data_IF_015626279742
#
_entry.id   IF_015626279742
#
_cell.length_a   1.000
_cell.length_b   1.000
_cell.length_c   1.000
_cell.angle_alpha   90.00
_cell.angle_beta   90.00
_cell.angle_gamma   90.00
#
_symmetry.space_group_name_H-M   'P 1'
#
loop_
_entity.id
_entity.type
_entity.pdbx_description
1 polymer ?
#
# COMPACT_ATOMS: atom_id res chain seq x y z
N UNK A 1 -23.33 8.67 -5.87
CA UNK A 1 -22.37 8.87 -5.56
C UNK A 1 -21.13 8.01 -5.51
N UNK A 2 -19.71 8.48 -6.59
CA UNK A 2 -18.72 7.82 -6.18
C UNK A 2 -17.93 7.71 -5.04
N UNK A 3 -17.51 7.16 -4.79
CA UNK A 3 -16.71 6.44 -3.64
C UNK A 3 -14.55 6.10 -4.47
N UNK A 4 -13.94 6.77 -3.52
CA UNK A 4 -12.55 6.58 -3.89
C UNK A 4 -11.92 6.24 -2.33
N UNK A 5 -10.54 5.32 -2.82
CA UNK A 5 -9.81 4.88 -1.96
C UNK A 5 -8.35 5.70 -3.07
N UNK A 6 -6.97 6.25 -1.79
CA UNK A 6 -6.18 6.84 -2.82
C UNK A 6 -5.11 5.54 -2.31
N UNK A 7 -4.08 5.45 -3.08
CA UNK A 7 -2.81 4.26 -2.05
C UNK A 7 -1.73 4.84 -3.38
N UNK A 8 -0.19 4.14 -2.65
CA UNK A 8 0.73 3.94 -3.36
C UNK A 8 0.68 2.77 -4.63
N UNK A 9 1.39 2.99 -5.25
CA UNK A 9 1.88 1.61 -6.05
C UNK A 9 2.26 0.36 -5.33
N UNK A 10 3.46 0.59 -4.38
CA UNK A 10 3.43 -0.47 -3.68
C UNK A 10 2.15 -1.13 -2.49
N UNK A 11 1.97 -0.28 -2.44
CA UNK A 11 0.31 -0.72 -1.31
C UNK A 11 -0.38 -1.02 -2.51
N UNK A 12 -1.04 -0.87 -3.11
CA UNK A 12 -1.63 -0.98 -4.63
C UNK A 12 -1.42 -2.32 -4.62
N UNK A 13 -0.37 -3.23 -4.92
CA UNK A 13 -0.14 -4.51 -5.10
C UNK A 13 -0.03 -5.48 -3.65
N UNK A 14 0.08 -4.88 -2.59
CA UNK A 14 -0.29 -5.62 -1.26
C UNK A 14 -2.19 -5.57 -1.08
N UNK A 15 -2.91 -4.78 -1.84
CA UNK A 15 -4.22 -4.72 -1.79
C UNK A 15 -4.74 -6.11 -2.71
N UNK A 16 -3.99 -5.95 -4.04
CA UNK A 16 -4.97 -6.18 -5.07
C UNK A 16 -4.22 -8.15 -4.78
N UNK A 17 -3.21 -8.27 -4.04
CA UNK A 17 -2.33 -9.74 -3.81
C UNK A 17 -3.06 -10.25 -2.45
N UNK A 18 -3.74 -9.34 -1.45
CA UNK A 18 -4.28 -9.49 0.12
C UNK A 18 -6.24 -9.85 -0.35
N UNK A 19 -6.82 -10.28 0.32
CA UNK A 19 -8.80 -10.05 -0.12
C UNK A 19 -9.12 -8.66 0.03
N UNK A 20 -8.23 -7.41 -0.28
CA UNK A 20 -8.54 -6.10 -0.33
C UNK A 20 -8.54 -5.37 0.27
N UNK A 21 -9.44 -4.63 0.08
CA UNK A 21 -8.80 -3.40 1.27
C UNK A 21 -9.48 -3.26 2.42
N UNK A 22 -8.07 -3.80 3.21
CA UNK A 22 -8.94 -4.23 4.90
C UNK A 22 -7.92 -3.66 5.60
N UNK A 23 -6.52 -2.93 5.47
CA UNK A 23 -5.69 -2.12 6.25
C UNK A 23 -6.18 -0.92 5.85
N UNK A 24 -5.78 -0.22 7.10
CA UNK A 24 -6.23 1.70 7.35
C UNK A 24 -5.83 1.61 8.98
N UNK A 25 -5.81 2.17 9.43
CA UNK A 25 -6.07 3.15 10.87
C UNK A 25 -7.06 4.53 11.52
N UNK A 26 -7.81 4.57 12.51
CA UNK A 26 -8.34 5.46 12.81
C UNK A 26 -7.23 5.54 14.41
N UNK A 27 -6.85 7.31 14.56
CA UNK A 27 -6.56 8.09 15.40
C UNK A 27 -7.29 8.60 16.18
N UNK A 28 -7.57 7.97 17.86
CA UNK A 28 -8.41 8.47 18.77
C UNK A 28 -7.66 10.17 18.86
N UNK A 29 -8.06 11.15 19.73
CA UNK A 29 -7.94 12.17 20.60
C UNK A 29 -6.63 11.98 21.32
N UNK A 30 -6.90 10.80 22.45
CA UNK A 30 -5.49 10.48 23.01
C UNK A 30 -5.01 9.59 23.12
N UNK A 31 -4.49 9.55 21.74
CA UNK A 31 -3.46 8.86 21.29
C UNK A 31 -3.43 7.18 21.16
N UNK A 32 -4.66 6.57 21.23
CA UNK A 32 -5.32 5.36 20.79
C UNK A 32 -5.36 5.42 19.37
N UNK A 33 -4.63 4.18 18.93
CA UNK A 33 -4.69 3.71 17.36
C UNK A 33 -5.72 2.47 17.44
N UNK A 34 -7.08 3.01 16.52
CA UNK A 34 -7.38 1.57 16.09
C UNK A 34 -7.13 1.09 14.45
N UNK A 35 -7.18 0.05 14.58
CA UNK A 35 -6.94 -0.87 13.27
C UNK A 35 -8.27 -1.27 11.81
N UNK A 36 -8.07 -1.73 11.29
CA UNK A 36 -9.57 -2.08 10.57
C UNK A 36 -9.73 -0.96 10.11
N UNK A 37 -9.76 0.55 9.56
CA UNK A 37 -9.98 1.34 9.34
C UNK A 37 -9.67 1.88 7.73
N UNK A 38 -10.24 1.06 7.29
CA UNK A 38 -10.21 1.60 5.63
C UNK A 38 -10.95 2.79 4.90
N UNK A 39 -10.30 3.61 4.43
CA UNK A 39 -10.50 5.01 4.48
C UNK A 39 -11.39 5.46 2.83
N UNK A 40 -12.54 6.08 2.46
CA UNK A 40 -12.89 6.25 1.65
C UNK A 40 -13.01 8.41 1.30
N UNK A 41 -12.91 8.41 0.02
CA UNK A 41 -13.61 9.77 0.03
C UNK A 41 -14.58 10.15 -0.98
N UNK A 42 -16.00 10.75 -1.39
CA UNK A 42 -16.09 11.19 -2.63
C UNK A 42 -15.98 12.54 -3.32
N UNK A 43 -14.52 12.71 -2.85
CA UNK A 43 -13.82 13.66 -3.35
C UNK A 43 -13.17 13.29 -4.28
N UNK A 44 -12.81 13.40 -5.49
CA UNK A 44 -12.05 12.79 -6.89
C UNK A 44 -10.59 12.90 -6.85
N UNK A 45 -10.23 13.99 -6.51
CA UNK A 45 -8.62 14.74 -6.22
C UNK A 45 -8.14 14.39 -4.54
N UNK A 46 -6.81 13.91 -4.82
CA UNK A 46 -5.88 13.88 -3.19
C UNK A 46 -5.89 14.94 -2.45
N UNK A 47 -5.74 15.67 -2.56
CA UNK A 47 -5.47 17.11 -1.84
C UNK A 47 -6.23 17.62 -0.95
N UNK A 48 -5.84 17.57 0.07
CA UNK A 48 -6.50 17.94 1.76
C UNK A 48 -7.06 16.76 2.25
N UNK A 49 -6.37 15.56 2.00
CA UNK A 49 -6.91 14.10 2.94
C UNK A 49 -6.13 13.60 3.48
N UNK A 50 -4.54 14.60 3.63
CA UNK A 50 -3.43 13.85 4.56
C UNK A 50 -2.62 12.70 3.81
N UNK A 51 -2.63 13.02 2.52
CA UNK A 51 -1.85 11.62 1.41
C UNK A 51 -0.61 12.53 1.08
N UNK A 52 0.42 11.30 1.84
CA UNK A 52 1.65 11.79 1.28
C UNK A 52 1.97 11.69 -0.05
N UNK A 53 2.90 12.42 -0.75
CA UNK A 53 3.93 12.36 -1.81
C UNK A 53 4.78 12.02 -1.97
N UNK A 54 5.44 11.19 -0.62
CA UNK A 54 6.59 10.59 -1.10
C UNK A 54 8.23 11.66 -1.29
N UNK A 55 7.81 12.47 -0.80
CA UNK A 55 8.83 13.93 -0.77
C UNK A 55 9.41 13.92 0.41
N UNK A 56 8.38 13.30 1.90
CA UNK A 56 8.63 13.72 3.51
C UNK A 56 9.84 13.52 4.01
N UNK A 57 10.45 14.30 4.43
CA UNK A 57 11.98 13.46 5.35
C UNK A 57 11.31 13.43 6.51
N UNK A 58 11.28 12.01 7.16
CA UNK A 58 11.04 11.62 8.23
C UNK A 58 11.76 11.56 9.71
N UNK A 59 11.47 12.22 10.63
CA UNK A 59 11.78 12.41 11.75
C UNK A 59 12.07 11.07 12.44
N UNK A 60 12.70 10.91 13.43
CA UNK A 60 12.28 9.39 14.32
C UNK A 60 11.23 9.45 14.66
N UNK A 61 10.69 10.35 15.21
CA UNK A 61 9.18 10.26 15.64
C UNK A 61 7.99 9.66 14.54
N UNK A 62 8.28 10.30 13.40
CA UNK A 62 7.24 9.66 12.44
C UNK A 62 7.87 7.92 11.94
N UNK A 63 9.11 7.70 11.84
CA UNK A 63 9.71 6.25 12.01
C UNK A 63 8.73 5.66 12.66
N UNK A 64 9.01 5.96 14.39
CA UNK A 64 8.07 4.91 15.69
C UNK A 64 6.73 5.13 14.71
N UNK A 65 6.20 6.14 14.76
CA UNK A 65 4.48 6.43 14.36
C UNK A 65 4.31 5.05 13.17
N UNK A 66 4.96 5.20 11.95
CA UNK A 66 4.86 4.77 10.52
C UNK A 66 4.85 3.04 11.02
N UNK A 67 5.88 2.69 12.15
CA UNK A 67 5.72 1.14 12.57
C UNK A 67 4.84 1.12 13.27
N UNK A 68 4.58 1.84 13.97
CA UNK A 68 2.92 1.74 14.95
C UNK A 68 1.93 1.47 13.69
N UNK A 69 1.63 1.91 13.13
CA UNK A 69 0.98 2.23 12.06
C UNK A 69 0.79 1.01 11.21
N UNK A 70 2.00 0.08 10.89
CA UNK A 70 1.91 -0.51 9.97
C UNK A 70 1.46 -2.02 10.54
N UNK A 71 1.64 -1.68 12.14
CA UNK A 71 1.25 -3.02 13.20
C UNK A 71 2.58 -4.28 13.20
N UNK A 72 2.43 -4.90 14.38
CA UNK A 72 3.55 -5.92 14.88
C UNK A 72 3.90 -6.73 13.70
N UNK A 73 3.56 -6.53 12.59
CA UNK A 73 4.32 -7.40 11.63
C UNK A 73 5.32 -6.58 10.79
N UNK A 74 5.49 -5.58 10.28
CA UNK A 74 6.30 -4.57 9.73
C UNK A 74 7.79 -5.34 10.13
N UNK A 75 8.78 -5.93 10.00
CA UNK A 75 9.90 -6.69 9.98
C UNK A 75 11.03 -5.67 9.45
N UNK A 76 10.58 -4.57 8.14
CA UNK A 76 11.76 -3.97 7.37
C UNK A 76 11.56 -2.59 7.60
N UNK A 77 13.36 -1.92 7.26
CA UNK A 77 13.96 -0.82 7.70
C UNK A 77 12.44 0.32 6.48
N UNK A 78 12.62 1.59 7.28
CA UNK A 78 11.44 2.45 6.47
C UNK A 78 12.41 3.36 5.59
N UNK A 79 12.05 2.59 4.64
CA UNK A 79 12.47 3.68 3.45
C UNK A 79 11.69 4.36 2.19
N UNK A 80 11.58 5.23 3.46
CA UNK A 80 10.44 6.34 3.06
C UNK A 80 8.76 6.43 3.41
N UNK A 81 8.43 7.09 2.73
CA UNK A 81 7.09 6.98 2.11
C UNK A 81 6.50 6.69 0.68
N UNK A 82 5.38 6.07 0.62
CA UNK A 82 5.08 6.37 -0.66
C UNK A 82 4.17 6.85 -1.05
N UNK A 83 4.35 7.78 -2.06
CA UNK A 83 3.02 8.54 -2.61
C UNK A 83 1.91 7.83 -2.96
N UNK A 84 1.27 8.67 -2.17
CA UNK A 84 -0.09 7.99 -1.74
C UNK A 84 -1.16 8.41 -2.71
N UNK A 85 -0.56 9.49 -3.72
CA UNK A 85 -1.55 10.40 -4.76
C UNK A 85 -1.82 9.54 -5.89
N UNK A 86 -0.67 8.79 -6.29
CA UNK A 86 -0.44 8.42 -7.30
C UNK A 86 -1.48 7.12 -7.75
N UNK A 87 -2.28 6.14 -6.78
CA UNK A 87 -3.48 5.38 -7.24
C UNK A 87 -4.16 5.62 -6.61
N UNK A 88 -5.49 6.07 -7.55
CA UNK A 88 -7.16 6.14 -6.88
C UNK A 88 -7.97 4.92 -8.24
N UNK A 89 -8.73 4.49 -6.99
CA UNK A 89 -9.20 2.89 -6.66
C UNK A 89 -10.70 4.08 -7.21
N UNK A 90 -11.27 3.33 -7.50
CA UNK A 90 -12.77 3.96 -7.86
C UNK A 90 -13.75 2.44 -7.26
N UNK A 91 -14.45 2.78 -5.75
CA UNK A 91 -14.88 1.42 -5.20
C UNK A 91 -16.49 1.37 -5.41
N UNK A 92 -17.36 0.29 -5.35
CA UNK A 92 -18.36 -0.15 -5.48
C UNK A 92 -19.25 0.54 -4.30
N UNK A 93 -19.72 1.61 -4.67
CA UNK A 93 -20.40 2.64 -3.46
C UNK A 93 -21.72 2.15 -2.99
N UNK A 94 -22.52 1.05 -4.24
CA UNK A 94 -23.95 0.76 -3.67
C UNK A 94 -23.71 -0.47 -2.82
N UNK A 95 -22.83 -0.99 -2.72
CA UNK A 95 -22.14 -2.05 -2.18
C UNK A 95 -21.42 -2.15 -0.41
N UNK A 96 -21.16 -0.65 -0.45
CA UNK A 96 -20.27 -0.30 0.91
C UNK A 96 -21.51 0.53 1.53
N UNK A 97 -22.38 0.97 0.86
CA UNK A 97 -23.93 1.40 1.83
C UNK A 97 -24.72 0.50 2.28
N UNK A 98 -24.51 -0.74 2.17
CA UNK A 98 -25.04 -1.84 2.86
C UNK A 98 -24.68 -2.79 3.64
N UNK A 99 -23.45 -2.08 4.17
CA UNK A 99 -22.55 -2.73 4.87
C UNK A 99 -23.37 -1.71 6.16
N UNK A 100 -23.22 -2.89 7.31
CA UNK A 100 -23.69 -1.92 8.85
C UNK A 100 -22.23 -1.53 9.27
N UNK A 101 -20.84 -1.83 8.93
CA UNK A 101 -19.52 -1.45 9.11
C UNK A 101 -19.11 -0.27 8.28
N UNK A 102 -19.57 0.19 7.58
CA UNK A 102 -19.45 1.65 6.89
C UNK A 102 -20.39 3.11 7.03
N UNK A 103 -19.45 3.87 7.76
CA UNK A 103 -19.61 5.11 8.68
C UNK A 103 -19.10 6.36 7.10
N UNK A 104 -20.23 7.50 7.33
CA UNK A 104 -19.77 8.81 7.46
C UNK A 104 -18.67 9.26 7.95
N UNK A 105 -17.62 9.72 8.05
CA UNK A 105 -16.48 9.65 8.99
C UNK A 105 -16.92 10.59 10.60
N UNK A 106 -18.04 11.60 10.64
CA UNK A 106 -18.75 12.12 11.42
C UNK A 106 -19.38 11.08 12.48
N UNK A 107 -19.95 10.03 11.88
CA UNK A 107 -20.54 9.20 12.67
C UNK A 107 -19.40 8.62 13.38
N UNK A 108 -18.56 7.91 12.85
CA UNK A 108 -17.73 7.32 13.30
C UNK A 108 -16.78 8.19 14.63
N UNK A 109 -16.63 9.20 14.61
CA UNK A 109 -16.55 9.95 15.70
C UNK A 109 -17.44 10.03 17.01
N UNK A 110 -18.48 10.05 16.81
CA UNK A 110 -19.47 9.67 17.32
C UNK A 110 -19.76 8.25 18.24
N UNK A 111 -19.43 7.33 17.40
CA UNK A 111 -19.41 6.18 17.96
C UNK A 111 -18.29 5.51 18.47
N UNK A 112 -16.90 6.39 18.58
CA UNK A 112 -16.06 6.59 19.43
C UNK A 112 -16.21 7.30 20.78
N UNK A 113 -17.00 8.18 20.38
CA UNK A 113 -17.04 9.20 21.87
C UNK A 113 -16.11 10.24 21.78
N UNK A 114 -15.33 10.89 20.34
CA UNK A 114 -14.59 11.82 20.41
C UNK A 114 -14.84 13.04 20.34
N UNK A 115 -14.22 14.10 20.62
CA UNK A 115 -14.93 15.23 20.58
C UNK A 115 -15.00 15.79 19.14
N UNK A 116 -16.22 16.76 18.63
CA UNK A 116 -16.83 17.22 17.17
C UNK A 116 -15.08 18.42 16.81
N UNK A 117 -14.47 18.56 18.04
CA UNK A 117 -13.26 19.39 17.29
C UNK A 117 -12.29 18.99 16.58
N UNK A 118 -12.51 17.47 17.01
CA UNK A 118 -11.50 16.52 16.55
C UNK A 118 -11.50 16.20 14.80
N UNK A 119 -12.82 16.25 14.70
CA UNK A 119 -12.89 16.18 13.22
C UNK A 119 -12.50 17.03 12.53
N UNK A 120 -12.38 18.48 13.05
CA UNK A 120 -11.65 19.49 12.31
C UNK A 120 -10.17 19.18 12.55
N UNK A 121 -9.42 18.83 13.97
CA UNK A 121 -7.80 18.88 13.25
C UNK A 121 -7.59 17.64 12.81
N UNK A 122 -7.96 16.91 12.41
CA UNK A 122 -7.52 15.67 11.46
C UNK A 122 -7.88 16.21 10.10
N UNK A 123 -9.05 16.84 9.70
CA UNK A 123 -9.32 17.69 8.08
C UNK A 123 -8.32 18.96 8.45
N UNK A 124 -7.63 19.24 9.12
CA UNK A 124 -6.38 20.44 9.21
C UNK A 124 -5.05 19.43 8.99
N UNK A 125 -4.59 18.36 9.75
CA UNK A 125 -4.11 17.44 9.30
C UNK A 125 -3.50 16.79 7.81
N UNK A 126 -4.55 17.39 7.20
CA UNK A 126 -5.12 16.62 5.78
C UNK A 126 -4.59 17.97 4.78
N UNK A 127 -4.04 18.73 5.61
CA UNK A 127 -3.23 19.98 4.34
C UNK A 127 -1.67 20.26 5.11
N UNK A 128 -1.96 20.30 6.10
CA UNK A 128 -0.36 20.99 7.01
C UNK A 128 -0.22 19.85 8.44
N UNK A 129 0.98 20.16 8.73
CA UNK A 129 1.22 19.58 10.48
C UNK A 129 1.02 20.37 11.44
N UNK A 130 -0.31 20.17 12.18
CA UNK A 130 -0.33 20.89 12.98
C UNK A 130 0.60 21.72 13.95
N UNK A 131 1.26 20.86 14.16
CA UNK A 131 2.49 21.15 15.59
C UNK A 131 3.41 22.18 14.92
N UNK A 132 3.33 22.17 13.92
CA UNK A 132 4.00 23.99 12.91
C UNK A 132 3.48 24.97 12.69
N UNK A 133 2.38 24.98 13.65
CA UNK A 133 1.31 25.76 13.65
C UNK A 133 1.35 26.74 14.98
N UNK A 134 1.03 28.22 14.62
CA UNK A 134 0.12 28.68 16.16
C UNK A 134 -1.26 28.90 16.11
N UNK A 135 -1.38 29.09 17.44
CA UNK A 135 -2.94 28.86 17.93
C UNK A 135 -3.53 30.20 17.00
N UNK A 136 -3.44 31.12 16.24
CA UNK A 136 -3.86 31.54 15.13
C UNK A 136 -4.17 31.23 13.88
N UNK A 137 -2.94 30.52 13.24
CA UNK A 137 -3.02 29.89 12.15
C UNK A 137 -3.85 28.95 12.40
N UNK A 138 -3.81 28.24 13.41
CA UNK A 138 -4.67 26.90 13.73
C UNK A 138 -6.09 27.33 13.15
N UNK A 139 -7.01 28.53 13.89
CA UNK A 139 -8.20 29.20 13.86
C UNK A 139 -8.08 29.95 12.60
N UNK A 140 -7.12 29.85 11.60
CA UNK A 140 -7.41 30.22 9.99
C UNK A 140 -7.57 29.03 9.35
N UNK A 141 -6.83 27.97 9.76
CA UNK A 141 -7.17 26.84 9.07
C UNK A 141 -8.06 26.08 9.32
N UNK A 142 -9.18 26.48 10.26
CA UNK A 142 -10.68 25.48 10.99
C UNK A 142 -11.27 26.81 9.97
N UNK A 143 -11.34 27.84 9.59
CA UNK A 143 -11.91 28.81 8.22
C UNK A 143 -11.65 28.70 7.41
N UNK A 144 -10.53 28.33 6.83
CA UNK A 144 -9.95 28.68 5.47
C UNK A 144 -8.85 28.21 5.43
N UNK A 145 -8.69 26.89 4.08
CA UNK A 145 -9.67 26.35 3.10
C UNK A 145 -10.95 25.71 3.25
N UNK A 146 -11.51 25.14 2.66
CA UNK A 146 -12.89 24.41 2.91
C UNK A 146 -12.25 23.21 3.48
N UNK A 147 -11.91 22.25 4.27
CA UNK A 147 -11.82 21.53 4.49
C UNK A 147 -12.30 19.94 4.42
N UNK A 148 -11.86 18.72 3.98
CA UNK A 148 -12.35 17.90 3.42
C UNK A 148 -12.92 16.80 3.90
N UNK A 149 -13.28 16.90 5.10
CA UNK A 149 -13.70 15.82 6.41
C UNK A 149 -15.09 15.25 6.04
N UNK A 150 -15.86 15.89 5.64
CA UNK A 150 -17.41 16.08 5.45
C UNK A 150 -17.17 14.98 4.02
N UNK A 151 -16.20 14.57 3.21
CA UNK A 151 -16.06 14.05 2.27
C UNK A 151 -15.86 12.60 2.42
N UNK A 152 -15.43 12.04 4.14
CA UNK A 152 -14.68 11.04 4.48
C UNK A 152 -16.00 10.22 4.85
N UNK A 153 -15.40 8.83 4.65
CA UNK A 153 -16.37 7.74 5.10
C UNK A 153 -15.12 6.88 5.13
N UNK A 154 -15.55 5.55 6.36
CA UNK A 154 -14.65 4.27 6.99
C UNK A 154 -15.50 3.46 6.73
N UNK A 155 -15.03 2.07 6.36
CA UNK A 155 -15.42 1.00 6.34
C UNK A 155 -14.26 -0.27 7.64
N UNK A 156 -15.14 -0.74 8.18
CA UNK A 156 -14.15 -1.53 9.54
C UNK A 156 -13.97 -2.58 8.88
N UNK A 157 -14.24 -3.07 7.81
CA UNK A 157 -14.17 -4.82 7.49
C UNK A 157 -13.16 -4.48 6.05
N UNK A 158 -13.28 -5.99 5.18
CA UNK A 158 -12.40 -6.06 3.70
C UNK A 158 -13.45 -5.44 3.40
N UNK A 159 -12.87 -4.27 2.32
CA UNK A 159 -13.40 -4.83 1.00
C UNK A 159 -12.40 -5.38 -0.15
N UNK A 160 -13.89 -6.00 -0.90
CA UNK A 160 -12.91 -7.44 -1.79
C UNK A 160 -12.70 -6.69 -2.91
N UNK A 161 -11.74 -7.63 -3.67
CA UNK A 161 -11.02 -6.96 -5.10
C UNK A 161 -11.96 -6.70 -5.98
N UNK A 162 -13.27 -7.65 -5.95
CA UNK A 162 -14.62 -7.47 -6.91
C UNK A 162 -15.21 -6.14 -6.87
N UNK A 163 -14.89 -5.65 -5.92
CA UNK A 163 -15.74 -4.16 -5.41
C UNK A 163 -14.80 -3.06 -5.69
N UNK A 164 -13.58 -3.06 -6.33
CA UNK A 164 -12.84 -2.32 -6.93
C UNK A 164 -12.98 -2.22 -8.32
N UNK A 165 -13.76 -1.39 -8.71
CA UNK A 165 -14.36 -1.03 -9.86
C UNK A 165 -13.37 -0.34 -11.28
N UNK A 166 -12.37 0.12 -10.63
CA UNK A 166 -11.29 0.98 -11.50
C UNK A 166 -10.48 1.35 -10.57
N UNK A 167 -9.19 0.53 -11.38
CA UNK A 167 -7.57 1.42 -10.86
C UNK A 167 -6.89 2.16 -11.93
N UNK A 168 -6.85 3.69 -11.35
CA UNK A 168 -6.52 4.89 -11.92
C UNK A 168 -5.01 5.14 -11.30
N UNK A 169 -4.04 5.93 -12.38
CA UNK A 169 -2.80 6.25 -12.02
C UNK A 169 -2.58 7.92 -12.91
N UNK A 170 -2.24 8.83 -11.34
CA UNK A 170 -1.98 9.88 -11.65
C UNK A 170 -1.11 10.44 -12.55
N UNK A 171 -1.31 10.09 -14.02
CA UNK A 171 0.02 10.55 -15.21
C UNK A 171 0.94 11.96 -14.49
N UNK A 172 -0.18 12.29 -14.71
CA UNK A 172 0.10 14.23 -14.30
C UNK A 172 -1.02 14.47 -13.23
N UNK A 173 -0.97 16.32 -12.78
CA UNK A 173 -1.30 16.93 -11.95
C UNK A 173 -2.42 16.55 -12.60
N UNK A 174 -4.09 15.90 -11.21
CA UNK A 174 -4.87 16.34 -11.48
C UNK A 174 -5.58 14.73 -12.50
N UNK A 175 -4.82 14.55 -13.22
CA UNK A 175 -4.91 13.27 -14.74
C UNK A 175 -4.87 12.06 -14.24
N UNK A 176 -6.09 11.62 -14.47
CA UNK A 176 -5.83 10.10 -14.31
C UNK A 176 -6.10 9.21 -14.83
N UNK A 177 -5.64 8.16 -15.81
CA UNK A 177 -5.71 7.37 -16.60
C UNK A 177 -5.70 6.04 -16.24
N UNK A 178 -6.29 4.67 -16.72
CA UNK A 178 -5.91 3.28 -16.47
C UNK A 178 -4.93 3.32 -15.96
N UNK A 179 -4.44 2.26 -14.88
CA UNK A 179 -3.66 1.95 -14.07
C UNK A 179 -3.04 0.65 -15.28
N UNK A 180 -1.67 0.20 -15.43
CA UNK A 180 -1.01 -0.33 -16.34
C UNK A 180 0.49 -0.82 -15.49
N UNK A 181 0.36 -1.70 -15.35
CA UNK A 181 1.98 -2.10 -14.37
C UNK A 181 3.18 -1.75 -15.18
N UNK A 182 3.62 -2.58 -16.23
CA UNK A 182 4.78 -1.31 -17.18
C UNK A 182 4.97 -0.39 -17.54
N UNK A 183 3.88 0.46 -17.52
CA UNK A 183 3.71 1.86 -17.99
C UNK A 183 3.68 2.30 -16.58
N UNK A 184 3.27 2.63 -15.48
CA UNK A 184 2.95 2.67 -14.36
C UNK A 184 3.75 2.48 -13.23
N UNK A 185 3.63 1.55 -13.16
CA UNK A 185 4.07 0.33 -11.94
C UNK A 185 5.26 -0.25 -11.57
N UNK A 186 6.03 -0.61 -12.36
CA UNK A 186 7.48 -1.03 -12.34
C UNK A 186 8.58 -0.28 -11.77
N UNK A 187 8.36 1.33 -12.30
CA UNK A 187 9.37 2.00 -11.55
C UNK A 187 9.25 2.68 -10.54
N UNK A 188 7.66 2.47 -10.00
CA UNK A 188 7.09 3.43 -8.90
C UNK A 188 7.81 2.46 -7.64
N UNK A 189 7.31 0.89 -7.71
CA UNK A 189 7.98 -0.39 -7.30
C UNK A 189 9.33 0.07 -7.04
N UNK A 190 10.30 0.03 -7.73
CA UNK A 190 11.88 -0.11 -7.54
C UNK A 190 12.00 1.14 -6.79
N UNK A 191 11.30 2.33 -6.92
CA UNK A 191 11.59 3.52 -6.04
C UNK A 191 12.05 3.15 -4.36
N UNK A 192 10.52 2.03 -4.02
CA UNK A 192 10.37 1.44 -3.16
C UNK A 192 11.42 0.02 -2.79
N UNK A 193 12.20 -0.39 -3.74
CA UNK A 193 13.17 -1.33 -3.37
C UNK A 193 13.00 -3.09 -3.88
N UNK A 194 11.19 -2.67 -4.51
CA UNK A 194 10.60 -3.71 -4.84
C UNK A 194 11.01 -3.89 -6.33
N UNK A 195 11.63 -5.28 -6.86
CA UNK A 195 12.29 -5.37 -8.23
C UNK A 195 11.39 -6.57 -8.30
N UNK A 196 10.73 -6.24 -9.50
CA UNK A 196 9.87 -7.33 -10.25
C UNK A 196 10.57 -7.85 -11.60
N UNK A 197 9.85 -9.39 -11.75
CA UNK A 197 10.82 -9.63 -12.82
C UNK A 197 10.24 -9.40 -14.25
N UNK A 198 10.64 -9.33 -15.49
CA UNK A 198 10.63 -8.81 -16.75
C UNK A 198 9.02 -9.20 -17.10
N UNK A 199 8.31 -8.82 -18.49
CA UNK A 199 6.98 -9.15 -18.49
C UNK A 199 6.90 -10.50 -19.49
N UNK A 200 8.77 -10.89 -20.22
CA UNK A 200 9.10 -12.23 -20.91
C UNK A 200 9.26 -13.42 -19.67
N UNK A 201 9.84 -13.08 -18.63
CA UNK A 201 9.70 -13.94 -17.45
C UNK A 201 8.28 -13.96 -16.57
N UNK A 202 7.26 -13.28 -16.49
CA UNK A 202 6.11 -13.60 -16.56
C UNK A 202 5.71 -14.72 -17.41
N UNK A 203 5.53 -14.18 -18.75
CA UNK A 203 4.71 -15.31 -19.49
C UNK A 203 5.78 -16.79 -19.76
N UNK A 204 7.16 -16.89 -19.42
CA UNK A 204 7.74 -17.85 -19.20
C UNK A 204 7.36 -18.89 -18.36
N UNK A 205 7.26 -18.29 -17.04
CA UNK A 205 6.53 -18.68 -15.88
C UNK A 205 5.08 -18.90 -15.56
N UNK A 206 3.98 -18.37 -16.30
CA UNK A 206 2.89 -18.46 -16.52
C UNK A 206 2.64 -19.48 -17.08
N UNK A 207 3.28 -19.95 -18.37
CA UNK A 207 3.30 -21.14 -19.16
C UNK A 207 3.72 -22.22 -18.99
N UNK A 208 4.79 -22.09 -17.47
CA UNK A 208 5.15 -23.54 -17.18
C UNK A 208 4.29 -24.57 -15.95
N UNK A 209 3.69 -23.03 -15.12
CA UNK A 209 2.76 -23.06 -13.43
C UNK A 209 1.63 -23.85 -14.13
N UNK A 210 1.14 -23.52 -14.87
CA UNK A 210 -0.46 -24.44 -15.28
C UNK A 210 -1.25 -23.71 -14.50
N UNK A 211 -1.57 -23.68 -13.27
CA UNK A 211 -2.35 -23.55 -12.40
C UNK A 211 -2.16 -21.90 -11.17
N UNK A 212 -0.74 -21.75 -11.59
CA UNK A 212 -1.02 -20.25 -11.15
C UNK A 212 -0.95 -19.06 -12.43
N UNK A 213 -1.82 -18.25 -12.42
CA UNK A 213 -1.16 -17.01 -13.85
C UNK A 213 -0.69 -15.92 -12.48
N UNK A 214 0.59 -15.37 -12.88
CA UNK A 214 1.48 -14.17 -12.20
C UNK A 214 1.37 -13.34 -13.16
N UNK A 215 0.90 -11.75 -12.10
CA UNK A 215 1.13 -10.70 -13.29
C UNK A 215 1.68 -9.39 -12.44
N UNK A 216 1.74 -8.58 -12.48
CA UNK A 216 3.07 -7.37 -12.76
C UNK A 216 2.59 -7.05 -10.92
N UNK A 217 3.90 -7.28 -10.74
CA UNK A 217 4.03 -6.51 -9.27
C UNK A 217 3.90 -8.31 -8.49
N UNK A 218 3.47 -9.30 -8.69
CA UNK A 218 2.97 -10.60 -7.82
C UNK A 218 4.22 -11.12 -7.61
N UNK A 219 5.43 -11.22 -8.48
CA UNK A 219 6.86 -11.90 -8.61
C UNK A 219 7.82 -10.52 -8.53
N UNK A 220 8.28 -10.68 -7.53
CA UNK A 220 9.65 -9.70 -6.65
C UNK A 220 10.86 -10.06 -5.88
N UNK A 221 11.73 -9.14 -6.29
CA UNK A 221 12.70 -9.31 -5.45
C UNK A 221 13.28 -7.88 -4.29
N UNK A 222 13.42 -8.60 -2.98
CA UNK A 222 13.40 -7.03 -2.09
C UNK A 222 14.66 -7.64 -1.44
N UNK A 223 15.61 -6.66 -0.56
CA UNK A 223 16.88 -7.20 0.11
C UNK A 223 16.23 -6.37 1.23
N UNK A 224 15.90 -7.21 2.54
CA UNK A 224 15.50 -6.87 3.67
C UNK A 224 16.49 -6.15 4.71
N UNK A 225 17.47 -6.79 4.26
CA UNK A 225 18.93 -5.70 5.10
C UNK A 225 19.93 -6.73 4.29
N UNK A 226 21.12 -5.97 4.22
CA UNK A 226 22.52 -6.28 4.11
C UNK A 226 23.17 -7.71 3.95
N UNK A 227 22.88 -8.16 5.18
CA UNK A 227 23.38 -9.96 5.47
C UNK A 227 21.95 -10.78 4.94
N UNK A 228 21.02 -10.54 4.52
CA UNK A 228 19.67 -11.57 4.58
C UNK A 228 20.08 -12.27 3.57
N UNK A 229 19.83 -13.58 3.31
CA UNK A 229 20.08 -14.69 1.92
C UNK A 229 19.13 -14.26 0.40
N UNK A 230 19.87 -13.88 -0.02
CA UNK A 230 19.04 -13.43 -1.77
C UNK A 230 18.11 -14.50 -2.08
N UNK A 231 16.60 -13.99 -2.13
CA UNK A 231 15.60 -14.17 -2.03
C UNK A 231 14.37 -13.53 -3.59
N UNK A 232 13.66 -14.47 -3.79
CA UNK A 232 12.35 -13.79 -4.61
C UNK A 232 11.07 -14.25 -3.78
N UNK A 233 10.14 -13.36 -3.95
CA UNK A 233 8.79 -13.05 -3.31
C UNK A 233 7.87 -14.06 -4.84
N UNK A 234 7.12 -14.88 -4.23
CA UNK A 234 5.78 -14.96 -5.22
C UNK A 234 4.50 -14.82 -4.41
N UNK A 235 3.93 -13.64 -4.85
CA UNK A 235 2.84 -13.39 -4.36
C UNK A 235 1.20 -13.52 -4.73
N UNK A 236 0.29 -14.39 -4.36
CA UNK A 236 -1.00 -14.74 -5.17
C UNK A 236 -2.13 -14.75 -3.90
N UNK A 237 -3.35 -14.27 -3.88
CA UNK A 237 -4.12 -14.27 -3.35
C UNK A 237 -4.30 -14.67 -2.00
N UNK A 238 -4.02 -13.67 -0.84
CA UNK A 238 -3.58 -14.06 0.46
C UNK A 238 -2.39 -15.20 0.74
N UNK A 239 -1.69 -15.55 -0.37
CA UNK A 239 -0.32 -16.05 -0.18
C UNK A 239 1.57 -15.13 -0.90
N UNK A 240 1.54 -15.52 0.15
CA UNK A 240 2.98 -15.65 -0.11
C UNK A 240 4.31 -16.61 0.01
N UNK A 241 5.16 -16.83 -1.14
CA UNK A 241 5.96 -17.73 -1.55
C UNK A 241 7.48 -17.42 -1.31
N UNK A 242 8.43 -17.63 -0.75
CA UNK A 242 9.67 -17.04 -0.70
C UNK A 242 10.57 -18.14 -0.83
N UNK A 243 11.42 -18.68 -1.77
CA UNK A 243 12.50 -19.16 -2.67
C UNK A 243 13.99 -18.59 -2.52
N UNK A 244 15.04 -19.08 -2.24
CA UNK A 244 16.16 -18.57 -1.87
C UNK A 244 16.53 -18.70 -3.79
N UNK A 245 17.29 -17.40 -3.92
CA UNK A 245 17.64 -17.59 -5.51
C UNK A 245 18.76 -18.30 -6.05
N UNK A 246 19.98 -18.42 -5.25
CA UNK A 246 20.91 -19.58 -5.45
C UNK A 246 21.09 -20.69 -5.48
N UNK A 247 19.73 -21.52 -4.90
CA UNK A 247 19.72 -23.03 -4.84
C UNK A 247 17.96 -23.14 -5.19
N UNK A 248 17.14 -22.35 -5.34
CA UNK A 248 15.88 -22.46 -5.58
C UNK A 248 14.86 -23.13 -4.31
N UNK A 249 15.57 -22.94 -3.39
CA UNK A 249 15.19 -23.98 -1.95
C UNK A 249 13.58 -22.81 -2.04
N UNK A 250 12.89 -23.70 -1.48
CA UNK A 250 11.90 -23.69 -0.59
C UNK A 250 12.22 -22.54 1.09
N UNK A 251 11.71 -21.54 0.77
CA UNK A 251 12.67 -20.74 2.12
C UNK A 251 11.11 -20.71 2.85
N UNK A 252 9.98 -20.24 2.75
CA UNK A 252 8.65 -20.05 3.68
C UNK A 252 7.30 -19.78 3.17
N UNK A 253 6.60 -19.83 3.29
CA UNK A 253 5.34 -19.13 3.21
C UNK A 253 4.33 -18.83 3.75
N UNK A 254 3.48 -17.89 3.91
CA UNK A 254 2.30 -17.23 4.46
C UNK A 254 0.70 -17.37 3.77
N UNK A 255 0.11 -17.20 4.42
CA UNK A 255 -1.34 -18.02 3.90
C UNK A 255 -1.43 -19.20 3.15
N UNK A 256 -2.15 -19.02 2.15
CA UNK A 256 -2.73 -20.72 1.42
C UNK A 256 -1.47 -21.19 0.36
N UNK A 257 -1.32 -22.07 1.28
CA UNK A 257 -0.15 -22.83 0.60
C UNK A 257 -0.35 -22.73 -1.12
N UNK A 258 0.64 -22.92 -2.13
CA UNK A 258 0.76 -23.24 -3.29
C UNK A 258 0.85 -24.86 -3.33
N UNK A 259 -0.10 -25.62 -4.22
CA UNK A 259 0.14 -27.05 -4.39
C UNK A 259 1.51 -27.41 -4.96
N UNK A 260 2.15 -28.50 -3.95
CA UNK A 260 3.57 -29.23 -3.71
C UNK A 260 3.90 -29.68 -5.76
N UNK A 261 3.15 -29.50 -6.93
CA UNK A 261 3.54 -29.48 -8.30
C UNK A 261 3.93 -28.34 -8.99
N UNK A 262 2.99 -27.17 -8.23
CA UNK A 262 3.50 -25.77 -8.59
C UNK A 262 4.89 -25.32 -7.57
N UNK A 263 4.86 -25.81 -6.54
CA UNK A 263 6.33 -24.98 -5.55
C UNK A 263 7.56 -26.20 -6.38
N UNK A 264 7.72 -26.88 -6.91
CA UNK A 264 8.92 -27.81 -7.62
C UNK A 264 8.95 -27.11 -8.74
N UNK A 265 7.61 -26.49 -9.78
CA UNK A 265 7.77 -26.13 -11.02
C UNK A 265 8.37 -24.37 -10.87
N UNK A 266 8.25 -23.81 -9.69
CA UNK A 266 9.21 -22.39 -9.36
C UNK A 266 9.98 -22.69 -8.81
N UNK A 267 10.61 -23.59 -8.29
CA UNK A 267 12.43 -23.97 -7.47
C UNK A 267 12.63 -24.36 -8.87
N UNK A 268 12.48 -24.92 -9.84
CA UNK A 268 13.04 -25.57 -11.17
C UNK A 268 13.41 -24.18 -11.86
N UNK A 269 12.36 -23.14 -12.06
CA UNK A 269 12.32 -22.15 -12.81
C UNK A 269 13.14 -21.04 -11.73
N UNK A 270 13.15 -20.36 -10.64
CA UNK A 270 14.15 -19.88 -9.85
C UNK A 270 15.73 -20.64 -10.35
N UNK A 271 16.05 -21.40 -10.05
CA UNK A 271 16.82 -22.10 -10.22
C UNK A 271 17.69 -21.88 -11.87
N UNK A 272 16.82 -21.84 -12.87
CA UNK A 272 16.81 -21.70 -14.35
C UNK A 272 17.64 -19.84 -14.51
N UNK A 273 16.52 -19.10 -13.62
CA UNK A 273 16.98 -17.86 -14.16
C UNK A 273 17.85 -17.54 -12.64
N UNK A 274 18.52 -17.85 -11.96
CA UNK A 274 19.34 -17.47 -10.46
C UNK A 274 20.40 -16.14 -11.07
N UNK A 275 20.86 -16.01 -12.30
CA UNK A 275 22.03 -15.12 -12.67
C UNK A 275 20.38 -13.81 -12.61
N UNK A 276 19.82 -13.58 -13.63
CA UNK A 276 18.80 -12.41 -13.73
C UNK A 276 18.55 -11.77 -12.66
N UNK A 277 17.89 -12.76 -11.20
CA UNK A 277 17.22 -13.03 -10.00
C UNK A 277 18.37 -12.03 -9.63
N UNK A 278 19.78 -12.45 -9.27
CA UNK A 278 20.42 -11.84 -8.92
C UNK A 278 20.70 -10.60 -9.16
N UNK A 279 20.70 -10.02 -9.98
CA UNK A 279 21.29 -8.70 -10.35
C UNK A 279 19.91 -7.85 -10.00
N UNK A 280 18.59 -8.14 -10.60
CA UNK A 280 17.73 -7.97 -9.17
C UNK A 280 17.54 -7.77 -8.09
N UNK A 281 18.28 -8.63 -7.11
CA UNK A 281 18.77 -8.82 -5.17
C UNK A 281 19.75 -7.73 -5.63
N UNK A 282 20.57 -7.38 -6.36
CA UNK A 282 22.07 -6.49 -5.99
C UNK A 282 21.07 -5.03 -6.47
N UNK A 283 20.07 -4.91 -7.38
CA UNK A 283 19.67 -3.85 -7.39
C UNK A 283 18.61 -3.07 -6.04
N UNK A 284 17.99 -4.29 -5.44
CA UNK A 284 17.39 -4.49 -4.29
C UNK A 284 18.35 -3.85 -3.00
N UNK A 285 19.68 -3.86 -2.76
CA UNK A 285 20.46 -4.32 -2.11
C UNK A 285 20.86 -3.00 -2.38
N UNK A 286 21.09 -2.21 -3.35
CA UNK A 286 21.96 -0.87 -3.22
C UNK A 286 21.19 0.04 -3.03
N UNK A 287 19.88 -0.21 -3.31
CA UNK A 287 18.78 1.02 -3.01
C UNK A 287 18.26 1.12 -1.72
N UNK A 288 18.46 0.06 -0.91
CA UNK A 288 18.33 0.00 0.78
C UNK A 288 19.50 0.85 0.90
N UNK A 289 20.91 0.47 0.49
CA UNK A 289 22.32 1.25 0.96
C UNK A 289 22.14 2.70 0.84
N UNK A 290 21.11 3.20 0.39
CA UNK A 290 21.07 4.65 0.03
C UNK A 290 20.27 5.18 1.39
N UNK A 291 19.73 4.40 1.67
CA UNK A 291 18.37 4.78 2.84
C UNK A 291 19.27 4.86 4.21
N UNK A 292 20.36 3.99 4.93
CA UNK A 292 21.04 3.58 5.61
C UNK A 292 21.92 4.73 5.54
N UNK A 293 22.22 5.15 4.61
CA UNK A 293 23.45 6.08 4.62
C UNK A 293 23.42 7.52 4.87
#
# INVERSE_FOLDING_TARGET
MKLYHFTGVALLHSILTSEGINKGYFHLSDGKMLYGHSWYTSYPLPYGHGLVDGTEVLTESDKEFLIKAAGGDAHGPVRGVHNKRLIRLTVDSAWLKQQDTFYPFKKLLRKYEQPSVWATILAVQGWVNPDNLSDSELKRWTKSPKLKHETWYIHTETLPIERILSIEFMEKPDVYVPYDFELHGRSELEKAGLYSITSQQFNELNGISQEEDFTGGEVFVICPNPDAVPTIVFRKRNSAHVFAIDDGRFMMSQGTPFVSESLKTISEWVKKNSDQLMDLWNNSRENLLKYDS
#
